data_IF_493081971486
#
_entry.id   IF_493081971486
#
_cell.length_a   1.000
_cell.length_b   1.000
_cell.length_c   1.000
_cell.angle_alpha   90.00
_cell.angle_beta   90.00
_cell.angle_gamma   90.00
#
_symmetry.space_group_name_H-M   'P 1'
#
loop_
_entity.id
_entity.type
_entity.pdbx_description
1 polymer ?
#
# COMPACT_ATOMS: atom_id res chain seq x y z
N UNK A 1 26.38 -17.92 -18.47
CA UNK A 1 26.01 -18.22 -17.02
C UNK A 1 25.09 -17.09 -17.11
N UNK A 2 23.78 -17.55 -16.70
CA UNK A 2 22.11 -16.85 -16.57
C UNK A 2 22.83 -15.34 -15.35
N UNK A 3 22.01 -14.13 -15.83
CA UNK A 3 22.04 -13.04 -15.01
C UNK A 3 21.45 -13.12 -13.91
N UNK A 4 21.82 -12.98 -12.74
CA UNK A 4 21.12 -12.96 -11.25
C UNK A 4 19.79 -12.07 -11.16
N UNK A 5 18.81 -12.23 -10.82
CA UNK A 5 17.65 -11.23 -10.31
C UNK A 5 18.28 -10.58 -9.09
N UNK A 6 18.23 -9.37 -9.50
CA UNK A 6 18.82 -8.46 -8.14
C UNK A 6 17.44 -7.17 -7.72
N UNK A 7 17.48 -7.03 -6.25
CA UNK A 7 16.39 -6.34 -5.98
C UNK A 7 16.95 -4.93 -5.38
N UNK A 8 16.89 -3.72 -5.88
CA UNK A 8 17.43 -2.34 -5.38
C UNK A 8 16.56 -2.08 -4.37
N UNK A 9 16.90 -2.30 -3.22
CA UNK A 9 15.62 -1.78 -1.78
C UNK A 9 16.11 -0.49 -1.81
N UNK A 10 15.10 0.23 -1.79
CA UNK A 10 15.31 1.92 -1.14
C UNK A 10 14.22 2.36 -0.02
N UNK A 11 15.21 2.80 0.93
CA UNK A 11 14.47 3.24 2.13
C UNK A 11 14.36 4.60 2.51
N UNK A 12 13.70 5.45 2.98
CA UNK A 12 14.27 6.33 3.58
C UNK A 12 14.32 6.20 5.33
N UNK A 13 14.43 4.70 5.60
CA UNK A 13 14.59 4.30 6.90
C UNK A 13 15.94 4.73 7.16
N UNK A 14 16.68 4.56 8.31
CA UNK A 14 18.18 4.03 8.68
C UNK A 14 18.35 2.63 8.25
N UNK A 15 17.51 1.56 7.90
CA UNK A 15 17.41 -0.05 8.06
C UNK A 15 16.46 -0.47 7.10
N UNK A 16 16.83 -1.41 6.21
CA UNK A 16 16.06 -1.81 5.36
C UNK A 16 14.96 -2.67 6.59
N UNK A 17 13.80 -3.19 6.12
CA UNK A 17 13.18 -3.78 6.66
C UNK A 17 13.71 -6.00 6.60
N UNK A 18 13.77 -6.69 7.98
CA UNK A 18 13.93 -7.89 7.79
C UNK A 18 13.14 -8.67 7.26
N UNK A 19 12.03 -8.45 7.89
CA UNK A 19 10.86 -8.79 6.92
C UNK A 19 10.23 -8.63 5.00
N UNK A 20 10.86 -7.78 4.64
CA UNK A 20 11.04 -7.15 3.58
C UNK A 20 12.18 -8.01 2.50
N UNK A 21 12.99 -7.93 3.13
CA UNK A 21 14.12 -8.67 2.82
C UNK A 21 14.00 -10.43 2.36
N UNK A 22 13.25 -10.89 3.35
CA UNK A 22 12.90 -12.40 4.33
C UNK A 22 12.08 -12.43 3.06
N UNK A 23 10.86 -11.94 2.26
CA UNK A 23 10.05 -11.93 1.50
C UNK A 23 10.65 -12.09 0.25
N UNK A 24 11.44 -11.29 -0.10
CA UNK A 24 12.08 -11.02 -1.37
C UNK A 24 12.80 -12.39 -1.76
N UNK A 25 13.86 -12.45 -0.40
CA UNK A 25 14.49 -14.02 -0.76
C UNK A 25 13.74 -15.56 -1.02
N UNK A 26 12.56 -15.17 -0.59
CA UNK A 26 11.40 -16.54 -0.66
C UNK A 26 10.93 -16.01 -2.06
N UNK A 27 10.99 -14.86 -2.26
CA UNK A 27 10.13 -14.83 -3.95
C UNK A 27 11.41 -14.74 -5.01
N UNK A 28 12.24 -15.27 -4.39
CA UNK A 28 13.55 -15.93 -5.11
C UNK A 28 14.32 -14.66 -6.06
N UNK A 29 14.19 -13.88 -5.40
CA UNK A 29 15.36 -12.83 -6.04
C UNK A 29 16.49 -13.33 -5.31
N UNK A 30 18.10 -13.41 -6.03
CA UNK A 30 19.25 -13.79 -5.93
C UNK A 30 19.79 -13.17 -5.12
N UNK A 31 19.89 -11.50 -4.84
CA UNK A 31 20.34 -10.65 -4.49
C UNK A 31 19.50 -9.05 -4.03
N UNK A 32 19.62 -8.76 -2.68
CA UNK A 32 18.83 -7.48 -2.28
C UNK A 32 20.10 -6.81 -2.15
N UNK A 33 20.16 -5.24 -2.60
CA UNK A 33 21.01 -4.71 -2.59
C UNK A 33 20.42 -2.91 -1.94
N UNK A 34 20.66 -2.71 -0.63
CA UNK A 34 19.82 -1.32 -0.01
C UNK A 34 20.67 -0.58 -0.20
N UNK A 35 19.64 0.69 0.15
CA UNK A 35 20.13 1.68 0.25
C UNK A 35 19.21 2.61 1.17
N UNK A 36 19.49 3.11 2.12
CA UNK A 36 19.26 3.76 3.50
C UNK A 36 19.23 4.73 3.69
N UNK A 37 18.33 5.59 4.51
CA UNK A 37 18.80 7.03 4.55
C UNK A 37 18.12 7.97 3.54
N UNK A 38 18.09 7.40 2.21
CA UNK A 38 17.72 8.37 0.78
C UNK A 38 16.64 8.91 1.02
N UNK A 39 17.20 9.96 0.82
CA UNK A 39 16.14 11.09 0.51
C UNK A 39 15.71 11.24 -0.61
N UNK A 40 14.49 12.40 -1.21
CA UNK A 40 13.43 13.04 -2.67
C UNK A 40 15.18 12.73 -3.85
N UNK A 41 15.82 13.79 -3.41
CA UNK A 41 16.84 14.28 -3.94
C UNK A 41 17.81 12.93 -5.00
N UNK A 42 17.93 11.64 -3.95
CA UNK A 42 18.79 10.85 -4.63
C UNK A 42 18.30 9.98 -5.36
N UNK A 43 16.64 9.54 -5.34
CA UNK A 43 15.95 9.06 -6.25
C UNK A 43 16.19 8.81 -7.84
N UNK A 44 16.53 10.23 -8.12
CA UNK A 44 16.50 10.42 -9.54
C UNK A 44 18.29 9.24 -10.23
N UNK A 45 18.93 9.85 -9.47
CA UNK A 45 20.30 9.28 -9.67
C UNK A 45 20.23 7.59 -9.22
N UNK A 46 20.16 6.85 -8.37
CA UNK A 46 19.57 5.60 -7.77
C UNK A 46 18.61 4.96 -9.17
N UNK A 47 17.84 5.46 -9.92
CA UNK A 47 17.10 5.16 -10.84
C UNK A 47 17.53 4.92 -12.38
N UNK A 48 18.82 5.77 -12.34
CA UNK A 48 19.20 6.03 -13.35
C UNK A 48 20.72 5.16 -13.51
N UNK A 49 21.20 4.79 -12.13
CA UNK A 49 21.89 4.03 -12.39
C UNK A 49 21.54 2.51 -12.54
N UNK A 50 20.64 2.05 -12.01
CA UNK A 50 19.81 0.86 -12.16
C UNK A 50 19.55 0.37 -13.39
N UNK A 51 18.86 1.10 -14.10
CA UNK A 51 18.63 1.11 -15.54
C UNK A 51 19.42 0.96 -16.40
N UNK A 52 20.97 2.05 -16.12
CA UNK A 52 21.23 2.23 -16.80
C UNK A 52 22.61 0.86 -16.71
N UNK A 53 22.63 -0.05 -15.94
CA UNK A 53 23.62 -1.01 -15.56
C UNK A 53 23.45 -1.81 -16.08
N UNK A 54 22.46 -2.31 -17.01
CA UNK A 54 22.27 -3.49 -17.90
C UNK A 54 21.80 -3.45 -19.34
N UNK A 55 21.88 -3.89 -19.99
CA UNK A 55 21.48 -3.98 -21.63
C UNK A 55 19.66 -3.95 -21.44
N UNK A 56 18.76 -3.16 -22.48
CA UNK A 56 17.12 -3.17 -22.29
C UNK A 56 16.46 -4.75 -22.17
N UNK A 57 16.95 -5.68 -23.27
CA UNK A 57 16.85 -6.54 -22.74
C UNK A 57 17.00 -7.60 -21.74
N UNK A 58 17.61 -7.28 -20.61
CA UNK A 58 18.26 -7.72 -19.61
C UNK A 58 17.47 -7.20 -18.33
N UNK A 59 17.31 -5.81 -18.34
CA UNK A 59 17.64 -4.94 -17.28
C UNK A 59 15.88 -5.56 -16.35
N UNK A 60 14.79 -5.13 -17.42
CA UNK A 60 13.50 -5.02 -17.23
C UNK A 60 12.83 -6.62 -16.60
N UNK A 61 13.88 -7.96 -17.10
CA UNK A 61 13.77 -8.76 -16.83
C UNK A 61 14.51 -9.44 -15.02
N UNK A 62 15.18 -8.77 -15.05
CA UNK A 62 16.59 -9.48 -14.16
C UNK A 62 16.48 -8.45 -12.80
N UNK A 63 16.09 -7.17 -12.86
CA UNK A 63 16.28 -6.05 -12.20
C UNK A 63 15.23 -5.47 -11.50
N UNK A 64 14.67 -4.98 -10.41
CA UNK A 64 13.36 -4.23 -9.95
C UNK A 64 14.05 -3.37 -8.74
N UNK A 65 12.95 -2.02 -8.29
CA UNK A 65 13.40 -1.66 -7.12
C UNK A 65 12.64 -1.84 -6.16
N UNK A 66 12.80 -2.02 -5.41
CA UNK A 66 11.43 -2.18 -3.86
C UNK A 66 11.66 -0.55 -3.20
N UNK A 67 10.37 -0.37 -2.83
CA UNK A 67 10.43 1.46 -1.73
C UNK A 67 10.12 0.96 -0.63
N UNK A 68 10.50 0.39 0.12
CA UNK A 68 9.79 0.20 1.52
C UNK A 68 9.95 1.38 2.53
N UNK A 69 10.39 1.15 3.62
CA UNK A 69 9.52 2.56 4.51
C UNK A 69 8.89 2.66 5.52
N UNK A 70 8.39 3.56 6.68
CA UNK A 70 7.36 3.75 8.05
C UNK A 70 6.23 4.32 7.10
N UNK A 71 6.33 5.55 6.50
CA UNK A 71 5.62 6.47 5.82
C UNK A 71 4.70 6.09 4.66
N UNK A 72 3.86 6.15 4.63
CA UNK A 72 2.76 5.65 3.25
C UNK A 72 3.01 7.27 2.17
N UNK A 73 3.35 7.91 2.60
CA UNK A 73 2.99 8.61 1.55
C UNK A 73 4.28 9.46 1.25
N UNK A 74 5.59 9.29 1.93
CA UNK A 74 6.93 9.54 1.41
C UNK A 74 7.56 8.36 0.59
N UNK A 75 6.70 6.94 0.68
CA UNK A 75 7.49 5.92 0.01
C UNK A 75 6.24 6.12 -1.68
N UNK A 76 5.29 6.56 -1.48
CA UNK A 76 4.38 6.73 -3.09
C UNK A 76 5.39 7.89 -3.49
N UNK A 77 5.38 9.07 -3.22
CA UNK A 77 6.11 10.44 -3.33
C UNK A 77 7.17 9.75 -4.01
N UNK A 78 8.06 8.79 -3.60
CA UNK A 78 9.35 7.97 -4.06
C UNK A 78 9.21 7.26 -4.98
N UNK A 79 8.18 6.51 -5.15
CA UNK A 79 7.24 5.74 -6.19
C UNK A 79 6.99 6.60 -7.67
N UNK A 80 6.47 7.84 -7.44
CA UNK A 80 5.98 8.24 -8.61
C UNK A 80 7.34 9.23 -9.13
N UNK A 81 8.36 9.51 -8.22
CA UNK A 81 9.52 9.95 -8.56
C UNK A 81 10.39 9.12 -9.21
N UNK A 82 10.34 7.80 -8.77
CA UNK A 82 11.03 6.45 -9.38
C UNK A 82 10.60 6.60 -10.96
N UNK A 83 9.15 6.60 -11.17
CA UNK A 83 8.97 6.29 -12.50
C UNK A 83 9.24 7.24 -13.14
N UNK A 84 9.25 8.84 -13.03
CA UNK A 84 9.47 9.51 -13.53
C UNK A 84 10.89 9.67 -14.38
N UNK A 85 11.50 8.95 -13.36
CA UNK A 85 13.20 8.84 -14.04
C UNK A 85 13.80 7.87 -15.23
N UNK A 86 12.71 6.77 -15.13
CA UNK A 86 12.91 5.77 -16.28
C UNK A 86 12.67 6.53 -17.72
N UNK A 87 13.52 5.43 -18.73
CA UNK A 87 13.96 6.45 -19.97
C UNK A 87 13.57 5.09 -20.92
N UNK A 88 12.53 4.70 -21.66
CA UNK A 88 12.67 4.12 -22.59
C UNK A 88 13.52 3.57 -23.64
N UNK A 89 14.12 2.33 -24.09
CA UNK A 89 14.09 1.10 -23.23
C UNK A 89 14.37 0.55 -22.14
N UNK A 90 14.89 1.34 -21.36
CA UNK A 90 15.86 1.09 -19.76
C UNK A 90 14.67 1.63 -18.85
N UNK A 91 14.03 0.55 -18.53
CA UNK A 91 13.09 0.44 -17.41
C UNK A 91 13.41 -0.65 -16.69
N UNK A 92 12.68 -0.83 -15.52
CA UNK A 92 12.44 -1.65 -14.60
C UNK A 92 10.93 -1.38 -13.95
N UNK A 93 10.71 -3.08 -13.37
CA UNK A 93 9.43 -2.93 -12.56
C UNK A 93 10.05 -2.32 -10.89
N UNK A 94 9.29 -1.49 -10.46
CA UNK A 94 8.94 -0.55 -9.37
C UNK A 94 7.71 -0.97 -8.32
N UNK A 95 8.03 -1.32 -7.16
CA UNK A 95 7.30 -2.03 -6.22
C UNK A 95 7.12 -1.13 -5.00
N UNK A 96 6.20 -0.50 -4.04
CA UNK A 96 6.54 0.09 -3.09
C UNK A 96 5.54 -0.63 -1.86
N UNK A 97 6.02 -0.91 -0.28
CA UNK A 97 5.05 -1.62 0.24
C UNK A 97 5.42 -1.01 1.59
N UNK A 98 5.94 -0.38 2.52
CA UNK A 98 6.02 0.82 3.36
C UNK A 98 5.21 -0.54 4.89
N UNK A 99 6.17 -0.87 5.36
CA UNK A 99 5.30 -1.52 6.59
C UNK A 99 5.06 -2.77 6.36
N UNK A 100 5.07 -3.64 4.67
CA UNK A 100 3.53 -4.19 4.27
C UNK A 100 2.15 -3.79 4.47
N UNK A 101 1.82 -2.05 4.59
CA UNK A 101 1.18 -1.68 4.37
C UNK A 101 0.23 -2.22 3.13
N UNK A 102 0.39 -2.18 1.74
CA UNK A 102 -0.22 -2.17 0.78
C UNK A 102 -0.26 -3.67 0.28
N UNK A 103 0.41 -4.57 0.84
CA UNK A 103 0.11 -6.03 0.55
C UNK A 103 -0.69 -6.40 1.86
N UNK A 104 -0.45 -5.81 3.01
CA UNK A 104 -1.54 -6.16 3.75
C UNK A 104 -3.49 -5.97 3.58
N UNK A 105 -3.14 -4.55 3.04
CA UNK A 105 -4.54 -4.21 2.78
C UNK A 105 -4.96 -4.99 1.48
N UNK A 106 -4.19 -5.53 0.26
CA UNK A 106 -4.56 -6.02 -1.05
C UNK A 106 -4.99 -7.33 -0.41
N UNK A 107 -4.54 -7.67 0.57
CA UNK A 107 -4.49 -9.44 0.95
C UNK A 107 -5.78 -9.40 1.48
N UNK A 108 -6.68 -8.40 2.33
CA UNK A 108 -7.33 -8.11 3.24
C UNK A 108 -8.38 -8.14 2.39
N UNK A 109 -8.48 -7.19 1.52
CA UNK A 109 -9.25 -7.08 0.25
C UNK A 109 -9.87 -8.41 -0.51
N UNK A 110 -8.98 -9.09 -1.16
CA UNK A 110 -8.73 -9.95 -1.55
C UNK A 110 -9.40 -11.25 -0.87
N UNK A 111 -9.38 -11.20 0.09
CA UNK A 111 -9.91 -12.63 0.96
C UNK A 111 -11.46 -12.35 1.34
N UNK A 112 -11.71 -10.90 1.27
CA UNK A 112 -13.14 -10.15 1.32
C UNK A 112 -14.29 -10.69 0.81
N UNK A 113 -12.97 -10.34 -0.96
CA UNK A 113 -13.95 -10.47 -2.34
C UNK A 113 -14.36 -11.89 -2.48
N UNK A 114 -13.32 -12.75 -1.73
CA UNK A 114 -13.15 -14.60 -2.37
C UNK A 114 -14.38 -14.61 -0.79
N UNK A 115 -14.47 -14.34 -0.60
CA UNK A 115 -15.89 -14.78 1.21
C UNK A 115 -16.71 -14.23 0.49
N UNK A 116 -16.71 -13.09 -0.28
CA UNK A 116 -18.11 -12.64 -0.46
C UNK A 116 -18.55 -13.23 -1.89
N UNK A 117 -18.28 -13.96 -2.73
CA UNK A 117 -18.35 -14.92 -3.58
C UNK A 117 -18.92 -15.82 -3.10
N UNK A 118 -17.68 -16.50 -2.42
CA UNK A 118 -18.00 -18.25 -2.10
C UNK A 118 -19.48 -18.22 -0.85
N UNK A 119 -19.39 -17.46 0.17
CA UNK A 119 -20.29 -17.31 1.25
C UNK A 119 -21.91 -17.25 0.86
N UNK A 120 -21.76 -15.75 -0.06
CA UNK A 120 -23.02 -15.40 -0.17
C UNK A 120 -23.14 -14.47 -1.73
N UNK A 121 -22.62 -15.31 -2.81
CA UNK A 121 -22.36 -15.00 -4.07
C UNK A 121 -22.52 -13.87 -4.69
N UNK A 122 -21.98 -12.66 -3.45
CA UNK A 122 -21.77 -11.28 -3.59
C UNK A 122 -20.73 -11.06 -4.73
N UNK A 123 -20.69 -9.81 -5.46
CA UNK A 123 -19.01 -9.13 -5.74
C UNK A 123 -18.72 -8.12 -4.78
N UNK A 124 -17.46 -7.74 -4.71
CA UNK A 124 -16.88 -6.79 -3.86
C UNK A 124 -17.45 -5.32 -4.66
N UNK A 125 -18.32 -4.94 -5.07
CA UNK A 125 -18.61 -3.73 -5.63
C UNK A 125 -20.11 -3.36 -5.11
N UNK A 126 -20.40 -1.92 -5.12
CA UNK A 126 -21.50 -1.38 -4.83
C UNK A 126 -22.11 -1.90 -3.13
N UNK A 127 -21.02 -1.94 -2.41
CA UNK A 127 -20.85 -2.45 -0.97
C UNK A 127 -20.62 -0.77 -0.20
N UNK A 128 -21.56 -0.65 1.22
CA UNK A 128 -21.00 -0.16 2.01
C UNK A 128 -19.91 -1.31 3.05
N UNK A 129 -18.88 0.22 3.15
CA UNK A 129 -17.79 -0.51 3.64
C UNK A 129 -17.00 0.18 4.80
N UNK A 130 -17.16 -0.15 5.71
CA UNK A 130 -16.70 0.32 7.15
C UNK A 130 -15.01 0.53 7.29
N UNK A 131 -14.01 1.10 7.70
CA UNK A 131 -12.89 1.22 7.42
C UNK A 131 -12.77 1.24 9.50
N UNK A 132 -12.02 0.64 10.22
CA UNK A 132 -12.10 0.77 11.90
C UNK A 132 -10.51 0.84 11.99
N UNK A 133 -10.21 2.20 12.56
CA UNK A 133 -8.76 2.70 12.43
C UNK A 133 -8.18 3.05 11.56
N UNK A 134 -8.77 3.56 10.41
CA UNK A 134 -8.65 3.94 9.41
C UNK A 134 -7.41 4.81 8.73
N UNK A 135 -7.14 5.78 9.93
CA UNK A 135 -6.23 6.66 9.42
C UNK A 135 -4.41 5.74 9.23
N UNK A 136 -4.66 4.85 9.65
CA UNK A 136 -3.06 4.01 9.63
C UNK A 136 -2.95 3.97 8.17
N UNK A 137 -1.78 3.13 7.70
CA UNK A 137 -1.37 2.58 6.46
C UNK A 137 -2.01 1.91 5.84
N UNK A 138 -2.53 0.88 6.58
CA UNK A 138 -3.01 -0.25 6.06
C UNK A 138 -4.80 0.09 5.72
N UNK A 139 -5.21 0.88 6.63
CA UNK A 139 -6.69 1.47 6.33
C UNK A 139 -6.38 2.67 5.10
N UNK A 140 -5.94 3.33 5.19
CA UNK A 140 -5.44 4.58 3.85
C UNK A 140 -5.80 3.31 2.35
N UNK A 141 -4.79 2.17 2.15
CA UNK A 141 -4.86 1.81 1.38
C UNK A 141 -6.07 0.63 1.19
N UNK A 142 -6.52 0.14 2.13
CA UNK A 142 -7.45 -0.60 2.22
C UNK A 142 -9.28 0.70 1.76
N UNK A 143 -9.39 1.54 1.59
CA UNK A 143 -10.19 2.64 1.76
C UNK A 143 -9.69 2.83 0.02
N UNK A 144 -8.86 3.43 -0.29
CA UNK A 144 -8.62 3.50 -2.19
C UNK A 144 -8.84 2.28 -2.63
N UNK A 145 -8.74 0.89 -2.45
CA UNK A 145 -8.27 -0.19 -2.97
C UNK A 145 -10.24 -0.58 -2.98
N UNK A 146 -11.09 -0.12 -2.12
CA UNK A 146 -12.11 -0.40 -1.77
C UNK A 146 -12.79 0.31 -2.45
N UNK A 147 -12.31 1.55 -2.59
CA UNK A 147 -13.68 2.99 -3.15
C UNK A 147 -12.80 2.52 -5.05
N UNK A 148 -12.23 2.12 -5.27
CA UNK A 148 -11.58 2.21 -6.60
C UNK A 148 -12.69 1.04 -7.47
N UNK A 149 -12.61 0.04 -6.65
CA UNK A 149 -13.36 -1.55 -6.75
C UNK A 149 -15.51 -0.82 -6.54
N UNK A 150 -15.30 0.57 -6.43
CA UNK A 150 -17.01 1.10 -6.61
C UNK A 150 -17.53 0.60 -5.66
N UNK A 151 -17.06 0.83 -4.11
CA UNK A 151 -17.98 0.53 -2.66
C UNK A 151 -17.82 1.88 -2.33
N UNK A 152 -18.73 1.76 -1.19
CA UNK A 152 -18.97 3.42 -0.39
C UNK A 152 -18.32 3.35 0.48
N UNK A 153 -17.10 4.29 1.17
CA UNK A 153 -16.24 3.53 1.78
C UNK A 153 -16.08 4.78 3.04
N UNK A 154 -16.54 4.16 4.54
CA UNK A 154 -16.39 4.95 5.48
C UNK A 154 -15.45 4.71 6.41
N UNK A 155 -14.17 5.73 6.34
CA UNK A 155 -12.73 5.96 6.90
C UNK A 155 -12.95 6.17 8.34
N UNK A 156 -13.10 5.55 9.16
CA UNK A 156 -13.15 5.45 10.63
C UNK A 156 -11.86 5.90 11.59
N UNK A 157 -11.61 7.33 11.69
CA UNK A 157 -10.88 7.77 13.12
C UNK A 157 -11.39 8.22 14.11
N UNK A 158 -10.50 8.17 15.39
CA UNK A 158 -10.45 9.22 16.97
C UNK A 158 -10.29 10.38 16.35
N UNK A 159 -9.77 11.12 15.52
CA UNK A 159 -9.64 13.02 15.97
C UNK A 159 -10.06 13.23 14.17
N UNK A 160 -11.14 14.22 14.56
CA UNK A 160 -11.49 14.56 12.86
C UNK A 160 -11.20 15.59 12.43
N UNK A 161 -10.60 16.13 12.49
CA UNK A 161 -9.20 16.63 11.45
C UNK A 161 -8.31 16.12 10.78
N UNK A 162 -7.40 15.14 11.43
CA UNK A 162 -6.71 13.93 11.07
C UNK A 162 -7.18 13.17 9.82
N UNK A 163 -8.60 12.82 10.68
CA UNK A 163 -9.56 11.75 9.53
C UNK A 163 -9.49 12.61 8.48
N UNK A 164 -10.73 13.52 8.42
CA UNK A 164 -10.84 14.61 7.40
C UNK A 164 -9.79 14.58 6.31
N UNK A 165 -8.14 15.13 6.67
CA UNK A 165 -7.06 15.40 5.68
C UNK A 165 -6.55 13.86 5.49
N UNK A 166 -6.91 13.05 5.76
CA UNK A 166 -6.40 11.23 5.08
C UNK A 166 -7.86 11.21 4.46
N UNK A 167 -9.16 11.31 4.40
CA UNK A 167 -10.01 11.06 3.09
C UNK A 167 -10.09 11.84 2.19
N UNK A 168 -9.68 13.33 2.49
CA UNK A 168 -9.37 14.49 1.25
C UNK A 168 -8.02 13.84 0.74
N UNK A 169 -7.17 13.48 1.61
CA UNK A 169 -5.87 12.91 0.31
C UNK A 169 -6.34 11.68 -0.39
N UNK A 170 -7.03 10.57 0.22
CA UNK A 170 -7.63 9.36 -0.53
C UNK A 170 -8.03 9.90 -1.91
N UNK A 171 -9.31 10.58 -1.55
CA UNK A 171 -10.06 11.33 -2.85
C UNK A 171 -9.11 11.88 -3.83
N UNK A 172 -8.88 13.14 -3.42
CA UNK A 172 -7.55 13.72 -4.50
C UNK A 172 -6.40 13.40 -4.59
N UNK A 173 -5.17 12.76 -3.68
CA UNK A 173 -3.70 12.51 -4.63
C UNK A 173 -4.09 10.86 -5.12
N UNK A 174 -4.93 10.18 -4.11
CA UNK A 174 -5.09 8.88 -4.72
C UNK A 174 -6.52 8.45 -5.76
N UNK A 175 -7.07 9.48 -6.14
CA UNK A 175 -8.34 9.11 -7.03
C UNK A 175 -9.09 8.35 -6.93
N UNK A 176 -9.42 7.91 -5.33
CA UNK A 176 -10.86 7.46 -5.13
C UNK A 176 -11.93 8.47 -5.05
N UNK A 177 -13.23 8.11 -4.86
CA UNK A 177 -14.24 9.25 -5.15
C UNK A 177 -15.39 9.09 -3.97
N UNK A 178 -15.28 8.30 -2.95
CA UNK A 178 -16.18 7.50 -2.71
C UNK A 178 -15.69 7.32 -1.00
N UNK A 179 -14.93 7.80 -0.50
CA UNK A 179 -14.40 7.75 0.89
C UNK A 179 -15.08 9.19 1.35
N UNK A 180 -15.57 8.64 2.58
CA UNK A 180 -15.98 9.44 3.38
C UNK A 180 -16.08 9.47 5.29
N UNK A 181 -15.74 10.70 5.84
CA UNK A 181 -15.42 11.00 7.01
C UNK A 181 -16.06 10.12 7.87
N UNK A 182 -15.55 8.93 8.78
CA UNK A 182 -16.58 8.19 10.22
C UNK A 182 -15.66 8.26 11.43
N UNK A 183 -16.01 9.37 12.34
CA UNK A 183 -15.47 9.26 13.55
C UNK A 183 -15.66 7.82 14.81
N UNK A 184 -14.71 7.31 15.68
CA UNK A 184 -15.14 6.37 16.71
C UNK A 184 -16.26 6.85 17.61
N UNK A 185 -16.68 7.63 17.94
CA UNK A 185 -17.59 8.23 19.03
C UNK A 185 -18.76 7.79 17.80
N UNK A 186 -19.43 7.90 16.58
CA UNK A 186 -20.57 7.77 15.81
C UNK A 186 -20.46 5.74 15.48
N UNK A 187 -19.59 5.02 15.75
CA UNK A 187 -19.37 3.66 15.43
C UNK A 187 -20.17 2.88 15.42
N UNK A 188 -21.15 2.77 16.54
CA UNK A 188 -22.09 1.88 16.68
C UNK A 188 -23.12 1.99 15.47
N UNK A 189 -23.93 3.44 15.46
CA UNK A 189 -24.69 3.98 14.13
C UNK A 189 -23.92 3.49 12.67
N UNK A 190 -22.44 3.90 12.48
CA UNK A 190 -21.89 3.34 11.43
C UNK A 190 -22.24 2.09 11.11
N UNK A 191 -21.80 1.22 11.92
CA UNK A 191 -21.86 -0.02 11.77
C UNK A 191 -23.27 -0.90 11.88
N UNK A 192 -24.08 -0.34 11.84
CA UNK A 192 -25.61 -0.98 11.92
C UNK A 192 -26.20 -0.66 10.16
N UNK A 193 -25.72 0.05 9.41
CA UNK A 193 -25.96 0.40 8.12
C UNK A 193 -24.65 -0.33 7.27
N UNK A 194 -23.65 -1.00 7.38
CA UNK A 194 -22.44 -1.79 6.56
C UNK A 194 -22.71 -3.32 6.32
N UNK A 195 -22.00 -3.16 4.90
CA UNK A 195 -22.22 -4.77 4.43
C UNK A 195 -20.62 -5.48 5.05
N UNK A 196 -19.82 -4.74 4.92
CA UNK A 196 -18.52 -5.00 5.48
C UNK A 196 -17.62 -4.27 6.19
N UNK A 197 -16.69 -4.75 7.23
CA UNK A 197 -16.13 -4.05 8.38
C UNK A 197 -14.58 -4.43 8.11
N UNK A 198 -13.74 -3.48 7.99
CA UNK A 198 -12.24 -3.75 8.38
C UNK A 198 -11.83 -3.50 9.10
N UNK A 199 -10.86 -4.31 9.63
CA UNK A 199 -9.92 -3.42 11.34
C UNK A 199 -8.68 -3.45 10.87
N UNK A 200 -8.37 -2.12 10.85
CA UNK A 200 -7.49 -1.85 10.38
C UNK A 200 -6.28 -1.08 11.83
N UNK A 201 -6.80 -1.52 12.73
CA UNK A 201 -5.94 -0.90 14.44
C UNK A 201 -5.11 -1.55 14.14
N UNK A 202 -3.77 -0.65 15.10
CA UNK A 202 -2.98 -1.37 15.86
C UNK A 202 -2.54 -2.58 15.99
N UNK A 203 -1.97 -3.59 16.20
CA UNK A 203 -2.02 -5.28 16.90
C UNK A 203 -2.25 -5.06 18.39
N UNK A 204 -2.77 -5.96 18.62
CA UNK A 204 -2.99 -5.46 20.40
C UNK A 204 -4.60 -5.07 20.07
N UNK A 205 -5.09 -4.48 19.49
CA UNK A 205 -6.11 -3.26 20.08
C UNK A 205 -7.50 -3.99 19.47
N UNK A 206 -8.54 -3.87 19.94
CA UNK A 206 -9.68 -4.68 20.18
C UNK A 206 -10.68 -2.74 19.61
N UNK A 207 -10.79 -3.45 18.35
CA UNK A 207 -11.48 -2.05 17.61
C UNK A 207 -13.46 -2.85 17.55
N UNK A 208 -13.48 -3.70 18.14
CA UNK A 208 -15.14 -4.18 17.84
C UNK A 208 -15.00 -5.43 18.70
N UNK A 209 -16.35 -5.30 19.57
CA UNK A 209 -16.89 -6.28 20.56
C UNK A 209 -18.40 -6.76 20.06
N UNK A 210 -18.98 -7.67 20.95
CA UNK A 210 -19.95 -8.41 20.66
C UNK A 210 -21.56 -6.99 20.63
N UNK A 211 -21.09 -5.75 21.53
CA UNK A 211 -22.53 -4.67 21.53
C UNK A 211 -22.45 -4.18 20.65
N UNK A 212 -21.52 -4.27 19.71
CA UNK A 212 -21.45 -3.48 18.21
C UNK A 212 -21.74 -3.60 17.55
#
# INVERSE_FOLDING_TARGET
MEKPYLLHMITPEKNISPFDANMAFDAGWDSIIPYTNVTMEEIQALVQDTIFSRSPSTVSKRTAIFIGGRDTHIAMDMLEETKKHMVPPFEVPVFADPSGAFTTAAGMVAKTEKALKDKFNLDFENLKIAILGGTGPVGVASAVISSKAGNDVILIGRNQEKTEKVVEMCNVKYGSNSVVVGLDENKSTILSDVDVVFNTGAAGIQLMDDSL
#
